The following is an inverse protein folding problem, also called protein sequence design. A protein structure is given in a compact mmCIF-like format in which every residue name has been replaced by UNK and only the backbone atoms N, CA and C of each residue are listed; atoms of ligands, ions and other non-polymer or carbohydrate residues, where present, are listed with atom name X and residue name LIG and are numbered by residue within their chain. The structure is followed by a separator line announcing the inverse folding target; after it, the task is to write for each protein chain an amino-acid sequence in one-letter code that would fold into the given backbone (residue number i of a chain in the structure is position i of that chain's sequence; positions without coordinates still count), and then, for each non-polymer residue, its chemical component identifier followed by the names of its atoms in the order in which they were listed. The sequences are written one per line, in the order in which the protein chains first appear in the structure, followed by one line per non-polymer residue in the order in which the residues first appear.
data_IF_644318509970
#
_entry.id   IF_644318509970
#
_cell.length_a   1.000
_cell.length_b   1.000
_cell.length_c   1.000
_cell.angle_alpha   90.00
_cell.angle_beta   90.00
_cell.angle_gamma   90.00
#
_symmetry.space_group_name_H-M   'P 1'
#
loop_
_entity.id
_entity.type
_entity.pdbx_description
1 polymer ?
#
# COMPACT_ATOMS: atom_id res chain seq x y z
N UNK A 1 -13.64 -12.98 15.92
CA UNK A 1 -13.44 -12.59 14.93
C UNK A 1 -14.02 -12.98 13.82
N UNK A 2 -15.35 -12.36 12.97
CA UNK A 2 -16.22 -12.87 12.78
C UNK A 2 -16.42 -11.80 11.07
N UNK A 3 -15.44 -10.91 10.69
CA UNK A 3 -15.21 -9.90 9.43
C UNK A 3 -13.93 -9.06 9.34
N UNK A 4 -14.12 -8.59 7.95
CA UNK A 4 -12.53 -7.79 8.16
C UNK A 4 -12.51 -7.32 9.16
N UNK A 5 -13.47 -6.09 8.89
CA UNK A 5 -13.48 -4.90 10.20
C UNK A 5 -13.08 -5.23 11.34
N UNK A 6 -13.51 -6.42 12.13
CA UNK A 6 -13.12 -6.57 13.35
C UNK A 6 -11.67 -7.56 13.07
N UNK A 7 -11.46 -7.66 12.38
CA UNK A 7 -9.80 -7.96 11.86
C UNK A 7 -8.83 -7.21 11.96
N UNK A 8 -9.28 -6.25 11.15
CA UNK A 8 -7.96 -4.76 10.94
C UNK A 8 -8.71 -3.98 12.19
N UNK A 9 -9.47 -3.87 12.80
CA UNK A 9 -9.90 -3.10 13.66
C UNK A 9 -8.92 -3.38 15.26
N UNK A 10 -8.92 -4.77 15.21
CA UNK A 10 -8.26 -5.77 16.84
C UNK A 10 -6.42 -5.28 15.94
N UNK A 11 -6.32 -5.84 15.24
CA UNK A 11 -4.74 -6.53 14.43
C UNK A 11 -4.07 -5.20 14.69
N UNK A 12 -4.71 -4.33 14.12
CA UNK A 12 -4.12 -2.94 13.42
C UNK A 12 -3.66 -2.19 15.15
N UNK A 13 -4.78 -2.02 15.80
CA UNK A 13 -4.60 -1.73 17.19
C UNK A 13 -3.40 -2.17 17.93
N UNK A 14 -3.71 -3.68 18.36
CA UNK A 14 -2.70 -4.26 19.28
C UNK A 14 -1.29 -4.57 18.81
N UNK A 15 -1.23 -4.68 17.10
CA UNK A 15 0.23 -5.02 16.72
C UNK A 15 0.64 -3.98 16.24
N UNK A 16 0.05 -2.74 15.85
CA UNK A 16 0.60 -1.99 14.87
C UNK A 16 0.53 -0.01 15.36
N UNK A 17 -0.61 -0.30 16.77
CA UNK A 17 -0.57 0.87 16.88
C UNK A 17 -1.52 1.77 16.78
N UNK A 18 -1.86 1.25 16.19
CA UNK A 18 -3.18 2.41 15.08
C UNK A 18 -4.85 2.11 15.79
N UNK A 19 -5.24 3.07 15.33
CA UNK A 19 -6.63 2.81 16.08
C UNK A 19 -7.88 3.59 14.39
N UNK A 20 -8.82 3.03 14.57
CA UNK A 20 -10.41 3.39 13.98
C UNK A 20 -10.50 5.03 14.25
N UNK A 21 -10.13 5.57 13.25
CA UNK A 21 -10.34 7.10 13.06
C UNK A 21 -11.96 7.45 12.78
N UNK A 22 -12.41 6.83 11.42
CA UNK A 22 -13.72 7.01 11.16
C UNK A 22 -14.00 5.77 10.05
N UNK A 23 -15.30 5.61 9.78
CA UNK A 23 -15.60 5.18 8.88
C UNK A 23 -16.59 6.00 7.61
N UNK A 24 -16.83 5.27 6.54
CA UNK A 24 -17.53 5.80 5.49
C UNK A 24 -18.19 5.36 4.40
N UNK A 25 -19.38 5.00 4.14
CA UNK A 25 -20.37 4.09 3.56
C UNK A 25 -20.15 5.08 2.02
N UNK A 26 -19.80 4.34 1.03
CA UNK A 26 -19.30 5.07 -0.24
C UNK A 26 -19.83 3.76 -0.99
N UNK A 27 -20.86 3.81 -2.71
CA UNK A 27 -21.37 3.40 -3.24
C UNK A 27 -21.09 1.63 -3.01
N UNK A 28 -22.05 1.12 -2.22
CA UNK A 28 -21.99 -0.56 -2.10
C UNK A 28 -20.70 -1.06 -1.37
N UNK A 29 -20.01 -0.30 -0.40
CA UNK A 29 -18.66 -0.18 0.32
C UNK A 29 -18.88 0.60 1.67
N UNK A 30 -17.68 0.04 2.60
CA UNK A 30 -17.41 1.29 3.65
C UNK A 30 -16.17 0.81 4.23
N UNK A 31 -15.77 2.47 3.49
CA UNK A 31 -13.91 2.88 3.81
C UNK A 31 -14.01 2.91 5.14
N UNK A 32 -13.10 2.43 5.95
CA UNK A 32 -12.35 1.93 7.03
C UNK A 32 -11.27 2.85 7.38
N UNK A 33 -10.60 4.09 7.80
CA UNK A 33 -9.37 5.28 7.57
C UNK A 33 -8.94 4.72 9.39
N UNK A 34 -7.55 4.29 9.67
CA UNK A 34 -7.01 4.24 10.71
C UNK A 34 -5.50 5.24 10.84
N UNK A 35 -5.61 5.50 11.83
CA UNK A 35 -4.28 6.45 12.09
C UNK A 35 -3.40 5.95 13.46
N UNK A 36 -2.03 6.34 13.45
CA UNK A 36 -1.57 5.51 14.24
C UNK A 36 -1.50 6.62 15.80
N UNK A 37 -1.33 5.88 16.63
CA UNK A 37 -1.12 6.28 18.16
C UNK A 37 -0.46 7.61 18.17
N UNK A 38 0.81 7.03 17.52
CA UNK A 38 2.18 7.84 17.50
C UNK A 38 1.83 9.46 16.66
N UNK A 39 2.30 10.36 17.33
CA UNK A 39 2.50 11.69 16.84
C UNK A 39 2.97 12.03 15.82
N UNK A 40 4.39 11.25 15.45
CA UNK A 40 5.16 11.31 14.69
C UNK A 40 4.83 10.52 13.46
N UNK A 41 4.23 9.43 13.36
CA UNK A 41 3.98 8.23 12.62
C UNK A 41 3.01 9.05 11.87
N UNK A 42 3.25 9.52 10.48
CA UNK A 42 1.84 10.13 9.31
C UNK A 42 1.22 8.76 8.24
N UNK A 43 1.21 7.77 8.66
CA UNK A 43 1.21 6.79 7.97
C UNK A 43 -0.12 6.26 8.45
N UNK A 44 -0.78 6.26 7.26
CA UNK A 44 -2.44 5.43 7.51
C UNK A 44 -2.68 4.30 7.04
N UNK A 45 -3.96 3.68 7.31
CA UNK A 45 -4.18 2.44 6.32
C UNK A 45 -5.76 2.75 6.29
N UNK A 46 -5.94 2.45 5.43
CA UNK A 46 -7.31 2.67 5.07
C UNK A 46 -8.05 1.04 4.58
N UNK A 47 -8.86 0.24 4.55
CA UNK A 47 -9.56 -0.58 4.22
C UNK A 47 -10.68 0.22 3.50
N UNK A 48 -11.01 -1.21 2.46
CA UNK A 48 -12.46 -1.08 1.99
C UNK A 48 -13.14 -2.03 1.96
N UNK A 49 -13.97 -2.36 2.31
CA UNK A 49 -14.79 -3.69 2.21
C UNK A 49 -16.17 -3.15 1.37
N UNK A 50 -16.50 -4.75 0.61
CA UNK A 50 -17.57 -4.19 0.06
C UNK A 50 -19.42 -4.73 0.87
N UNK A 51 -20.56 -4.60 0.56
CA UNK A 51 -21.49 -4.30 1.15
C UNK A 51 -21.40 -6.97 1.61
N UNK A 52 -21.12 -7.08 0.89
CA UNK A 52 -21.13 -8.81 1.45
C UNK A 52 -20.06 -9.15 2.15
N UNK A 53 -19.40 -8.24 2.99
CA UNK A 53 -18.31 -8.69 3.87
C UNK A 53 -16.60 -8.68 3.60
N UNK A 54 -16.88 -8.69 1.74
CA UNK A 54 -15.18 -9.13 1.37
C UNK A 54 -14.11 -7.70 1.22
N UNK A 55 -13.13 -8.10 1.29
CA UNK A 55 -12.16 -7.17 1.55
C UNK A 55 -11.93 -6.66 -0.33
N UNK A 56 -12.24 -5.45 -0.35
CA UNK A 56 -11.85 -5.04 -1.80
C UNK A 56 -10.10 -4.00 -1.76
N UNK A 57 -9.92 -3.13 -0.95
CA UNK A 57 -8.62 -2.98 -0.84
C UNK A 57 -8.05 -2.75 0.34
N UNK A 58 -6.79 -2.74 0.32
CA UNK A 58 -5.77 -2.11 1.69
C UNK A 58 -4.80 -1.43 0.72
N UNK A 59 -4.63 -0.37 1.76
CA UNK A 59 -3.74 1.25 1.08
C UNK A 59 -3.11 1.45 2.31
N UNK A 60 -1.81 1.45 2.68
CA UNK A 60 -1.01 1.95 3.34
C UNK A 60 -0.36 3.16 2.97
N UNK A 61 -0.34 4.73 3.58
CA UNK A 61 -0.66 5.95 3.04
C UNK A 61 0.40 6.43 3.98
N UNK A 62 1.73 7.06 3.39
CA UNK A 62 2.68 7.96 4.01
C UNK A 62 3.22 9.14 3.14
N UNK A 63 3.26 10.20 3.52
CA UNK A 63 3.51 11.54 2.56
C UNK A 63 5.01 11.17 2.16
N UNK A 64 5.73 10.36 2.76
CA UNK A 64 7.09 9.68 2.41
C UNK A 64 7.15 9.22 1.54
N UNK A 65 5.93 8.27 0.99
CA UNK A 65 5.91 7.16 0.02
C UNK A 65 4.93 7.44 -1.03
N UNK A 66 4.93 8.80 -1.57
CA UNK A 66 3.84 8.82 -2.70
C UNK A 66 3.85 7.92 -4.05
N UNK A 67 4.96 7.49 -4.59
CA UNK A 67 4.78 6.66 -5.36
C UNK A 67 4.57 5.24 -4.83
N UNK A 68 4.52 4.96 -3.44
CA UNK A 68 4.37 3.13 -3.40
C UNK A 68 2.25 3.78 -2.96
N UNK A 69 1.97 5.10 -2.64
CA UNK A 69 0.72 5.04 -2.85
C UNK A 69 0.10 4.76 -3.90
N UNK A 70 0.51 5.48 -4.79
CA UNK A 70 -0.02 5.75 -5.99
C UNK A 70 0.21 4.23 -6.85
N UNK A 71 0.63 3.16 -6.57
CA UNK A 71 0.66 2.16 -6.83
C UNK A 71 -0.13 0.71 -6.55
N UNK A 72 -0.52 1.55 -5.17
CA UNK A 72 -1.62 0.51 -4.47
C UNK A 72 -2.77 0.98 -4.63
N UNK A 73 -3.25 2.37 -5.16
CA UNK A 73 -4.63 2.65 -5.90
C UNK A 73 -5.08 2.10 -6.81
N UNK A 74 -3.82 1.47 -6.98
CA UNK A 74 -4.36 0.70 -8.99
C UNK A 74 -5.03 -1.05 -8.19
N UNK A 75 -4.57 -1.34 -6.91
CA UNK A 75 -4.50 -3.00 -6.68
C UNK A 75 -5.78 -2.76 -6.05
N UNK A 76 -6.69 -4.30 -6.55
CA UNK A 76 -7.79 -4.47 -6.15
C UNK A 76 -7.49 -6.19 -5.62
N UNK A 77 -8.02 -6.37 -4.31
CA UNK A 77 -8.27 -7.70 -3.94
C UNK A 77 -9.55 -8.80 -4.94
N UNK A 78 -8.63 -10.16 -5.26
CA UNK A 78 -10.10 -11.03 -5.81
C UNK A 78 -9.23 -12.44 -5.29
N UNK A 79 -10.81 -12.72 -5.59
CA UNK A 79 -11.19 -13.88 -4.21
C UNK A 79 -10.32 -15.38 -4.04
N UNK A 80 -9.29 -15.31 -5.40
CA UNK A 80 -8.49 -16.37 -4.64
C UNK A 80 -6.74 -16.26 -4.89
N UNK A 81 -6.70 -14.48 -4.78
CA UNK A 81 -5.76 -13.97 -4.76
C UNK A 81 -4.53 -14.71 -4.01
N UNK A 82 -4.47 -15.74 -3.00
CA UNK A 82 -3.94 -16.63 -1.54
C UNK A 82 -4.02 -18.11 -1.96
N UNK A 83 -4.98 -18.13 -3.11
CA UNK A 83 -5.32 -19.62 -3.41
C UNK A 83 -4.15 -20.54 -4.30
N UNK A 84 -3.44 -21.54 -4.16
CA UNK A 84 -2.74 -21.78 -4.82
C UNK A 84 -3.08 -22.60 -5.43
N UNK A 85 -4.72 -23.01 -5.86
CA UNK A 85 -5.39 -23.96 -6.52
C UNK A 85 -6.38 -23.07 -7.91
N UNK A 86 -6.94 -22.07 -7.46
CA UNK A 86 -7.49 -21.36 -8.13
C UNK A 86 -6.84 -20.07 -8.77
N UNK A 87 -6.78 -19.65 -10.01
CA UNK A 87 -6.27 -18.14 -10.07
C UNK A 87 -7.10 -16.91 -10.91
N UNK A 88 -8.34 -17.36 -10.95
CA UNK A 88 -9.33 -16.49 -11.51
C UNK A 88 -10.65 -16.43 -10.64
N UNK A 89 -11.37 -15.11 -10.01
CA UNK A 89 -12.12 -14.91 -9.41
C UNK A 89 -12.83 -13.81 -9.47
N UNK A 90 -13.93 -13.05 -8.88
CA UNK A 90 -14.45 -12.05 -8.78
C UNK A 90 -13.58 -11.32 -7.74
N UNK A 91 -13.58 -9.62 -7.96
CA UNK A 91 -13.24 -9.34 -6.70
C UNK A 91 -13.71 -8.75 -5.53
N UNK A 92 -12.96 -8.65 -4.34
CA UNK A 92 -13.51 -8.87 -2.85
C UNK A 92 -12.46 -10.21 -2.48
N UNK A 93 -12.13 -10.39 -1.63
CA UNK A 93 -11.22 -11.05 -0.96
C UNK A 93 -12.07 -11.64 0.30
N UNK A 94 -12.27 -13.42 0.67
CA UNK A 94 -13.41 -12.99 1.24
C UNK A 94 -12.67 -13.56 2.83
N UNK A 95 -13.58 -13.20 4.20
CA UNK A 95 -12.79 -13.71 5.10
C UNK A 95 -12.54 -14.60 5.84
N UNK A 96 -11.59 -15.55 4.84
CA UNK A 96 -11.15 -16.87 5.60
C UNK A 96 -9.86 -17.38 6.12
N UNK A 97 -9.40 -18.43 6.64
CA UNK A 97 -8.53 -18.69 7.62
C UNK A 97 -7.44 -18.28 6.77
N UNK A 98 -7.16 -18.64 5.21
CA UNK A 98 -6.21 -18.73 4.51
C UNK A 98 -5.83 -17.28 4.12
N UNK A 99 -6.53 -16.41 3.91
CA UNK A 99 -6.32 -14.50 4.03
C UNK A 99 -6.19 -14.40 4.90
N UNK A 100 -6.77 -14.80 6.08
CA UNK A 100 -6.40 -13.83 7.33
C UNK A 100 -4.22 -14.44 7.78
N UNK A 101 -4.65 -15.48 7.78
CA UNK A 101 -2.76 -15.82 8.09
C UNK A 101 -1.95 -15.16 6.95
N UNK A 102 -2.43 -15.28 5.91
CA UNK A 102 -1.01 -14.11 4.82
C UNK A 102 -1.65 -12.54 5.49
N UNK A 103 -2.38 -12.15 5.84
CA UNK A 103 -2.20 -10.54 6.71
C UNK A 103 -1.82 -11.00 8.12
N UNK A 104 -1.88 -11.85 8.94
CA UNK A 104 -1.17 -11.76 10.16
C UNK A 104 0.43 -12.17 9.90
N UNK A 105 1.05 -12.17 8.54
CA UNK A 105 2.13 -12.41 8.21
C UNK A 105 2.46 -10.82 7.71
N UNK A 106 1.83 -10.08 7.09
CA UNK A 106 2.21 -8.93 6.76
C UNK A 106 2.23 -8.08 7.84
N UNK A 107 1.05 -7.83 8.77
CA UNK A 107 1.35 -7.06 9.87
C UNK A 107 2.42 -7.81 10.92
N UNK A 108 2.82 -8.50 10.62
CA UNK A 108 4.04 -9.11 11.46
C UNK A 108 5.12 -8.85 11.16
N UNK A 109 4.97 -8.64 9.54
CA UNK A 109 7.04 -7.94 8.98
C UNK A 109 6.78 -7.24 8.60
N UNK A 110 5.49 -6.33 8.54
CA UNK A 110 5.40 -4.88 7.90
C UNK A 110 6.49 -5.07 6.42
N UNK A 111 6.30 -4.02 5.78
CA UNK A 111 5.73 -3.83 4.39
C UNK A 111 7.44 -3.50 4.08
N UNK A 112 7.89 -4.73 3.16
CA UNK A 112 8.91 -4.83 2.24
C UNK A 112 9.11 -4.41 1.02
N UNK A 113 10.42 -3.59 1.00
CA UNK A 113 10.58 -2.88 -0.19
C UNK A 113 11.52 -2.03 -0.37
N UNK A 114 11.05 -1.00 -1.20
CA UNK A 114 12.02 0.46 -0.73
C UNK A 114 11.24 1.45 -2.30
N UNK A 115 10.90 2.61 -2.00
CA UNK A 115 10.77 3.71 -2.70
C UNK A 115 11.84 4.84 -3.10
N UNK A 116 12.29 4.30 -4.46
CA UNK A 116 13.62 5.55 -4.91
C UNK A 116 13.15 6.74 -6.02
N UNK A 117 12.91 8.10 -4.97
CA UNK A 117 12.45 9.28 -5.57
C UNK A 117 13.35 10.17 -6.24
N UNK A 118 12.62 10.64 -7.11
CA UNK A 118 13.47 11.36 -8.05
C UNK A 118 13.32 12.88 -8.68
N UNK A 119 13.99 13.88 -7.83
CA UNK A 119 13.47 15.01 -7.45
C UNK A 119 14.58 16.26 -8.81
N UNK A 120 13.82 17.45 -8.93
CA UNK A 120 14.06 18.28 -9.83
C UNK A 120 13.68 19.42 -9.40
N UNK A 121 14.65 20.56 -9.56
CA UNK A 121 14.29 21.74 -8.68
C UNK A 121 13.71 21.78 -7.11
N UNK A 122 13.73 21.05 -6.58
CA UNK A 122 12.90 20.70 -5.20
C UNK A 122 11.49 20.00 -5.56
N UNK A 123 11.16 19.49 -6.80
CA UNK A 123 9.74 18.92 -7.17
C UNK A 123 10.24 16.96 -7.29
N UNK A 124 8.98 16.79 -6.68
CA UNK A 124 8.74 15.08 -6.82
C UNK A 124 9.14 15.18 -8.29
N UNK A 125 9.57 14.40 -9.55
CA UNK A 125 9.09 14.18 -10.58
C UNK A 125 8.77 12.56 -11.07
N UNK A 126 9.52 11.29 -10.20
CA UNK A 126 8.75 9.91 -10.74
C UNK A 126 9.17 9.35 -9.37
N UNK A 127 9.03 8.21 -8.82
CA UNK A 127 9.36 7.34 -8.36
C UNK A 127 9.65 6.13 -8.84
N UNK A 128 10.40 5.12 -8.13
CA UNK A 128 10.20 3.60 -8.40
C UNK A 128 10.72 3.11 -7.49
N UNK A 129 8.98 1.77 -7.52
CA UNK A 129 8.75 1.32 -6.20
C UNK A 129 9.02 0.11 -6.38
N UNK A 130 10.09 -1.25 -5.32
CA UNK A 130 10.25 -2.01 -5.50
C UNK A 130 10.15 -2.73 -4.55
N UNK A 131 8.84 -3.70 -4.83
CA UNK A 131 8.15 -4.51 -3.58
C UNK A 131 8.70 -6.12 -3.69
N UNK A 132 9.04 -6.48 -2.21
CA UNK A 132 9.61 -7.84 -2.32
C UNK A 132 8.97 -9.17 -2.51
N UNK A 133 7.78 -9.15 -3.32
CA UNK A 133 7.23 -10.51 -2.80
C UNK A 133 7.36 -11.93 -3.15
N UNK A 134 8.50 -12.21 -3.35
CA UNK A 134 8.66 -13.30 -3.08
C UNK A 134 10.59 -13.14 -3.29
N UNK A 135 11.00 -14.46 -2.89
CA UNK A 135 12.95 -14.87 -2.25
C UNK A 135 13.49 -14.83 -3.88
N UNK A 136 13.18 -14.10 -4.89
CA UNK A 136 14.21 -14.05 -6.04
C UNK A 136 14.13 -12.01 -6.10
N UNK A 137 14.80 -11.64 -4.88
CA UNK A 137 15.51 -10.07 -4.63
C UNK A 137 16.33 -9.70 -5.94
N UNK A 138 16.59 -10.92 -6.75
CA UNK A 138 17.73 -10.03 -7.80
C UNK A 138 17.25 -9.27 -9.14
N UNK A 139 15.99 -10.04 -9.59
CA UNK A 139 15.23 -9.43 -10.51
C UNK A 139 13.99 -8.84 -10.51
N UNK A 140 13.96 -7.98 -9.83
CA UNK A 140 13.44 -7.02 -9.78
C UNK A 140 13.00 -5.80 -10.75
N UNK A 141 11.97 -5.72 -11.35
CA UNK A 141 11.11 -4.41 -12.52
C UNK A 141 10.59 -3.70 -11.31
N UNK A 142 10.83 -2.23 -11.33
CA UNK A 142 10.20 -1.14 -10.49
C UNK A 142 8.66 -1.01 -10.65
N UNK A 143 8.14 -0.86 -10.49
CA UNK A 143 6.57 -0.12 -11.02
C UNK A 143 7.21 1.52 -10.75
N UNK A 144 7.05 2.10 -12.22
CA UNK A 144 7.55 3.87 -12.22
C UNK A 144 6.11 4.64 -12.44
N UNK A 145 6.41 4.90 -11.44
CA UNK A 145 5.38 6.14 -10.52
C UNK A 145 5.32 7.44 -11.35
N UNK A 146 5.19 8.32 -12.39
CA UNK A 146 5.32 9.56 -12.93
C UNK A 146 4.06 10.33 -11.86
N UNK A 147 4.77 12.10 -11.39
CA UNK A 147 4.14 12.58 -10.69
C UNK A 147 4.13 13.97 -11.27
N UNK A 148 4.95 14.27 -12.17
CA UNK A 148 4.96 15.30 -13.25
C UNK A 148 5.22 14.91 -14.47
N UNK A 149 4.93 15.22 -15.70
CA UNK A 149 4.81 15.53 -17.02
C UNK A 149 6.41 15.90 -16.97
N UNK A 150 7.66 15.45 -17.47
CA UNK A 150 8.68 16.49 -17.79
C UNK A 150 8.59 17.45 -18.89
N UNK A 151 8.65 18.89 -18.67
CA UNK A 151 8.52 20.19 -19.78
C UNK A 151 10.03 19.79 -20.69
N UNK A 152 9.39 19.60 -22.23
CA UNK A 152 10.21 19.66 -23.36
C UNK A 152 11.72 20.23 -23.28
N UNK A 153 11.79 21.33 -22.20
CA UNK A 153 12.35 21.99 -21.66
C UNK A 153 13.80 21.66 -20.93
N UNK A 154 13.17 20.75 -20.33
CA UNK A 154 13.91 20.07 -18.41
C UNK A 154 14.39 18.61 -19.77
N UNK A 155 14.60 18.43 -20.99
CA UNK A 155 15.14 17.34 -21.18
C UNK A 155 16.31 17.94 -22.12
N UNK A 156 16.77 18.91 -21.91
CA UNK A 156 17.66 19.70 -22.66
C UNK A 156 18.89 20.00 -21.48
N UNK A 157 19.00 19.71 -20.49
CA UNK A 157 19.92 19.98 -19.13
C UNK A 157 20.28 18.63 -19.18
N UNK A 158 21.88 18.59 -18.69
CA UNK A 158 22.84 17.22 -18.75
C UNK A 158 22.68 16.72 -17.22
N UNK A 159 21.78 17.78 -16.52
CA UNK A 159 21.47 17.15 -15.02
C UNK A 159 19.69 16.47 -14.76
N UNK A 160 20.31 15.30 -15.20
CA UNK A 160 18.83 14.87 -15.25
C UNK A 160 18.18 15.27 -14.19
N UNK A 161 18.90 14.67 -12.82
CA UNK A 161 17.90 14.85 -11.94
C UNK A 161 18.25 16.00 -10.57
N UNK A 162 18.57 16.74 -10.03
CA UNK A 162 19.34 17.48 -8.67
C UNK A 162 19.22 16.35 -7.17
N UNK A 163 18.48 15.50 -6.82
CA UNK A 163 18.14 14.79 -5.69
C UNK A 163 17.42 13.66 -5.96
N UNK A 164 18.09 12.63 -5.14
CA UNK A 164 17.53 10.81 -4.96
C UNK A 164 17.34 10.92 -3.68
N UNK A 165 16.06 10.40 -4.01
CA UNK A 165 16.02 9.51 -2.06
C UNK A 165 15.24 8.26 -2.35
N UNK A 166 16.43 7.25 -1.42
CA UNK A 166 15.47 6.21 -0.65
C UNK A 166 15.01 5.98 0.61
N UNK A 167 13.88 5.51 0.75
CA UNK A 167 12.70 5.28 1.60
C UNK A 167 12.98 3.40 1.45
N UNK A 168 13.19 2.85 2.45
CA UNK A 168 12.97 1.65 3.03
C UNK A 168 11.62 1.46 3.31
N UNK A 169 10.68 0.71 3.17
CA UNK A 169 9.19 0.46 3.21
C UNK A 169 9.03 0.42 5.00
N UNK A 170 10.07 -0.49 5.13
CA UNK A 170 9.87 -1.53 6.45
C UNK A 170 9.98 -0.40 7.69
N UNK A 171 10.36 1.21 7.01
CA UNK A 171 10.33 1.92 7.96
C UNK A 171 9.16 2.89 8.12
N UNK A 172 8.19 2.56 7.51
CA UNK A 172 6.80 3.29 7.19
C UNK A 172 5.49 2.24 7.58
N UNK A 173 5.85 1.06 7.75
CA UNK A 173 4.67 0.20 7.98
C UNK A 173 5.37 -0.89 9.45
#
# INVERSE_FOLDING_TARGET
MKSWKEYFERNLEEKRKFFLERSIPENNTELFIFKPLEKNNQTRVKIRILENGDLITLLIINPKTPGFTKQQEQEHFYRFQYDNTNSYGNAGLEFNKRNRDHFDQFLMEGLKGKEVQYYKNGELIKSEVFQYYAENRDKMIPSIITHKKRKFWNRLTKKIFDEIKTIELEKIF
#
